data_IF_866618337891
#
_entry.id   IF_866618337891
#
_cell.length_a   1.000
_cell.length_b   1.000
_cell.length_c   1.000
_cell.angle_alpha   90.00
_cell.angle_beta   90.00
_cell.angle_gamma   90.00
#
_symmetry.space_group_name_H-M   'P 1'
#
loop_
_entity.id
_entity.type
_entity.pdbx_description
1 polymer ?
#
# COMPACT_ATOMS: atom_id res chain seq x y z
N UNK A 1 20.84 -54.36 -20.90
CA UNK A 1 19.81 -53.89 -20.18
C UNK A 1 18.67 -53.37 -21.12
N UNK A 2 17.39 -53.62 -20.83
CA UNK A 2 15.97 -53.14 -21.76
C UNK A 2 16.24 -51.60 -21.67
N UNK A 3 16.44 -50.85 -22.47
CA UNK A 3 15.40 -49.56 -22.88
C UNK A 3 14.45 -49.32 -21.65
N UNK A 4 14.72 -48.77 -20.77
CA UNK A 4 13.47 -48.19 -20.03
C UNK A 4 12.39 -48.02 -21.08
N UNK A 5 11.54 -48.63 -21.19
CA UNK A 5 9.94 -48.16 -22.35
C UNK A 5 9.67 -46.62 -21.13
N UNK A 6 9.76 -45.52 -21.72
CA UNK A 6 9.52 -44.47 -21.46
C UNK A 6 8.60 -44.09 -22.35
N UNK A 7 7.05 -43.70 -21.71
CA UNK A 7 5.75 -43.41 -22.24
C UNK A 7 6.02 -42.03 -22.15
N UNK A 8 6.31 -41.47 -23.22
CA UNK A 8 6.05 -39.88 -23.33
C UNK A 8 4.77 -39.02 -23.69
N UNK A 9 4.31 -38.10 -23.29
CA UNK A 9 3.17 -37.31 -23.84
C UNK A 9 3.34 -36.98 -25.24
N UNK A 10 2.01 -37.00 -25.95
CA UNK A 10 1.92 -36.57 -27.68
C UNK A 10 2.40 -35.33 -27.59
N UNK A 11 2.39 -34.48 -28.75
CA UNK A 11 2.55 -33.57 -28.72
C UNK A 11 1.13 -32.43 -29.01
N UNK A 12 -0.05 -33.02 -28.57
CA UNK A 12 -1.48 -32.58 -28.71
C UNK A 12 -1.61 -32.36 -27.38
N UNK A 13 -1.41 -33.39 -26.32
CA UNK A 13 -1.28 -33.23 -24.90
C UNK A 13 -0.21 -31.95 -24.42
N UNK A 14 1.01 -32.08 -24.83
CA UNK A 14 1.80 -30.80 -24.30
C UNK A 14 1.30 -29.50 -24.76
N UNK A 15 0.68 -29.33 -25.90
CA UNK A 15 -0.14 -27.91 -26.21
C UNK A 15 -1.46 -28.10 -25.41
N UNK A 16 -1.94 -28.89 -24.88
CA UNK A 16 -3.00 -28.73 -23.85
C UNK A 16 -2.36 -28.24 -22.41
N UNK A 17 -1.29 -28.99 -22.60
CA UNK A 17 -1.09 -28.34 -21.08
C UNK A 17 -0.34 -26.96 -20.90
N UNK A 18 0.27 -26.57 -21.68
CA UNK A 18 0.70 -25.41 -22.35
C UNK A 18 -0.41 -24.00 -22.17
N UNK A 19 -1.45 -24.40 -22.63
CA UNK A 19 -2.52 -23.63 -23.25
C UNK A 19 -3.05 -23.60 -21.47
N UNK A 20 -3.47 -24.43 -21.15
CA UNK A 20 -4.32 -24.62 -19.91
C UNK A 20 -3.06 -23.77 -18.34
N UNK A 21 -1.99 -23.64 -18.69
CA UNK A 21 -1.36 -23.12 -17.69
C UNK A 21 -0.50 -21.78 -18.32
N UNK A 22 -1.40 -20.92 -19.31
CA UNK A 22 -1.30 -19.62 -20.05
C UNK A 22 0.39 -20.06 -20.68
N UNK A 23 0.96 -20.88 -21.17
CA UNK A 23 2.00 -20.67 -21.01
C UNK A 23 3.34 -20.31 -20.03
N UNK A 24 2.92 -20.63 -18.53
CA UNK A 24 3.55 -20.02 -17.38
C UNK A 24 4.05 -21.38 -16.99
N UNK A 25 5.30 -21.18 -16.10
CA UNK A 25 5.29 -22.44 -15.19
C UNK A 25 4.43 -22.40 -14.00
N UNK A 26 4.24 -23.46 -13.85
CA UNK A 26 2.71 -24.30 -12.30
C UNK A 26 3.41 -23.92 -11.17
N UNK A 27 4.91 -24.24 -11.55
CA UNK A 27 5.55 -24.34 -9.64
C UNK A 27 5.53 -23.01 -8.89
N UNK A 28 4.66 -23.25 -7.82
CA UNK A 28 4.64 -22.16 -6.43
C UNK A 28 5.62 -20.87 -6.42
N UNK A 29 5.14 -20.32 -6.36
CA UNK A 29 6.48 -18.86 -6.63
C UNK A 29 7.63 -18.57 -7.80
N UNK A 30 7.16 -19.06 -8.74
CA UNK A 30 7.99 -19.27 -10.48
C UNK A 30 7.16 -18.48 -10.89
N UNK A 31 5.83 -18.51 -11.55
CA UNK A 31 5.21 -17.66 -12.46
C UNK A 31 6.30 -17.36 -13.98
N UNK A 32 7.24 -18.20 -14.38
CA UNK A 32 7.95 -17.55 -15.27
C UNK A 32 7.13 -18.03 -16.50
N UNK A 33 6.99 -16.94 -17.33
CA UNK A 33 6.94 -17.09 -18.80
C UNK A 33 7.89 -18.25 -19.61
N UNK A 34 7.35 -19.04 -20.35
CA UNK A 34 8.03 -20.18 -20.96
C UNK A 34 7.98 -20.06 -22.56
N UNK A 35 7.04 -18.82 -23.29
CA UNK A 35 7.76 -18.75 -24.35
C UNK A 35 7.75 -17.49 -24.89
N UNK A 36 8.50 -16.91 -26.23
CA UNK A 36 8.72 -16.30 -26.49
C UNK A 36 9.06 -15.68 -28.17
N UNK A 37 9.59 -15.01 -28.45
CA UNK A 37 9.99 -14.83 -30.05
C UNK A 37 11.52 -16.09 -30.43
N UNK A 38 11.51 -15.84 -31.04
CA UNK A 38 12.49 -16.81 -31.92
C UNK A 38 12.79 -15.81 -33.28
N UNK A 39 14.13 -14.94 -33.45
CA UNK A 39 14.91 -14.59 -34.39
C UNK A 39 15.44 -15.99 -34.69
N UNK A 40 15.35 -16.20 -36.13
CA UNK A 40 15.75 -17.08 -36.92
C UNK A 40 17.14 -16.67 -38.13
N UNK A 41 17.59 -17.65 -38.14
CA UNK A 41 18.89 -17.41 -39.00
C UNK A 41 18.81 -16.39 -40.25
N UNK A 42 17.66 -16.58 -41.10
CA UNK A 42 16.85 -15.69 -42.25
C UNK A 42 16.34 -14.41 -41.51
N UNK A 43 16.74 -13.80 -40.42
CA UNK A 43 16.07 -12.79 -40.03
C UNK A 43 14.31 -13.09 -39.96
N UNK A 44 13.68 -14.12 -39.96
CA UNK A 44 12.33 -14.17 -39.51
C UNK A 44 11.92 -14.27 -38.09
N UNK A 45 10.73 -14.08 -37.58
CA UNK A 45 10.83 -14.17 -36.20
C UNK A 45 9.25 -15.04 -36.05
N UNK A 46 9.94 -15.86 -35.65
CA UNK A 46 9.33 -17.75 -35.33
C UNK A 46 8.60 -17.83 -33.60
N UNK A 47 8.09 -18.48 -33.21
CA UNK A 47 8.48 -18.93 -31.55
C UNK A 47 9.17 -19.95 -31.01
N UNK A 48 9.28 -19.91 -29.63
CA UNK A 48 9.96 -20.41 -29.04
C UNK A 48 9.33 -20.97 -27.52
N UNK A 49 9.35 -21.82 -27.34
CA UNK A 49 9.58 -22.64 -25.61
C UNK A 49 10.46 -22.94 -25.38
N UNK A 50 10.91 -23.11 -23.74
CA UNK A 50 11.81 -23.28 -22.85
C UNK A 50 11.03 -24.34 -21.93
N UNK A 51 9.70 -24.55 -21.44
CA UNK A 51 9.34 -25.50 -20.47
C UNK A 51 9.32 -26.75 -20.95
N UNK A 52 8.85 -27.66 -19.96
CA UNK A 52 8.37 -28.94 -19.90
C UNK A 52 7.70 -29.36 -19.55
N UNK A 53 6.52 -30.15 -20.44
CA UNK A 53 5.59 -30.86 -19.71
C UNK A 53 6.20 -32.03 -19.14
N UNK A 54 6.51 -32.00 -17.36
CA UNK A 54 6.74 -33.29 -16.57
C UNK A 54 5.43 -33.91 -16.41
N UNK A 55 6.09 -35.12 -15.59
CA UNK A 55 5.09 -36.08 -15.66
C UNK A 55 4.74 -35.80 -14.42
N UNK A 56 3.71 -36.06 -13.68
CA UNK A 56 3.57 -35.85 -12.10
C UNK A 56 3.97 -37.67 -11.44
N UNK A 57 2.82 -38.43 -12.12
CA UNK A 57 3.72 -40.03 -12.05
C UNK A 57 4.93 -40.12 -13.16
N UNK A 58 5.57 -40.75 -12.61
CA UNK A 58 6.59 -40.93 -14.13
C UNK A 58 6.34 -41.84 -15.41
N UNK A 59 6.93 -41.24 -16.11
CA UNK A 59 7.15 -41.96 -17.77
C UNK A 59 7.30 -43.68 -18.12
N UNK A 60 7.80 -43.63 -16.38
CA UNK A 60 8.39 -45.21 -16.57
C UNK A 60 8.93 -45.94 -14.93
N UNK A 61 8.95 -46.50 -14.86
CA UNK A 61 8.32 -46.96 -13.16
C UNK A 61 9.59 -47.08 -12.61
N UNK A 62 10.86 -46.57 -13.04
CA UNK A 62 12.14 -46.21 -12.52
C UNK A 62 12.26 -44.84 -12.20
N UNK A 63 11.10 -43.85 -12.70
CA UNK A 63 11.29 -42.60 -12.51
C UNK A 63 10.64 -41.50 -11.45
N UNK A 64 10.83 -40.47 -10.85
CA UNK A 64 10.26 -39.99 -9.58
C UNK A 64 8.67 -40.05 -9.59
N UNK A 65 8.19 -40.34 -8.56
CA UNK A 65 6.99 -40.77 -8.17
C UNK A 65 6.69 -42.03 -9.49
N UNK A 66 6.90 -43.40 -9.11
CA UNK A 66 6.72 -44.33 -9.93
C UNK A 66 5.12 -44.63 -10.42
N UNK A 67 4.67 -44.91 -12.08
CA UNK A 67 3.18 -44.92 -11.81
C UNK A 67 2.86 -46.25 -11.88
N UNK A 68 2.58 -46.49 -10.60
CA UNK A 68 2.03 -47.53 -10.14
C UNK A 68 0.37 -47.99 -10.17
N UNK A 69 -0.12 -48.83 -10.92
CA UNK A 69 -1.32 -48.68 -11.77
C UNK A 69 -2.00 -48.08 -12.89
N UNK A 70 -1.31 -47.42 -13.44
CA UNK A 70 -1.37 -46.47 -14.38
C UNK A 70 -1.23 -47.38 -15.52
N UNK A 71 -2.17 -47.05 -16.91
CA UNK A 71 -1.51 -47.48 -18.23
C UNK A 71 -0.92 -46.55 -19.24
N UNK A 72 -0.60 -47.55 -19.99
CA UNK A 72 0.02 -45.86 -21.23
C UNK A 72 -0.61 -45.01 -21.77
N UNK A 73 -2.16 -45.27 -21.48
CA UNK A 73 -2.80 -43.76 -21.46
C UNK A 73 -3.18 -43.17 -21.03
N UNK A 74 -3.06 -43.63 -19.68
CA UNK A 74 -2.77 -42.52 -18.54
C UNK A 74 -1.89 -42.08 -17.69
N UNK A 75 -0.70 -42.73 -18.44
CA UNK A 75 0.49 -41.85 -17.87
C UNK A 75 0.90 -40.49 -19.29
N UNK A 76 0.21 -40.76 -20.42
CA UNK A 76 0.14 -39.59 -21.52
C UNK A 76 -1.12 -39.16 -21.21
N UNK A 77 -1.87 -38.86 -20.62
CA UNK A 77 -2.86 -38.39 -20.44
C UNK A 77 -2.35 -36.95 -19.68
N UNK A 78 -3.48 -35.35 -19.77
CA UNK A 78 -3.25 -34.18 -19.64
C UNK A 78 -3.01 -34.19 -17.90
N UNK A 79 -4.08 -34.95 -17.34
CA UNK A 79 -4.39 -35.24 -16.12
C UNK A 79 -3.17 -35.31 -15.31
N UNK A 80 -2.35 -36.07 -16.20
CA UNK A 80 -0.91 -36.84 -15.42
C UNK A 80 0.09 -35.70 -15.58
N UNK A 81 0.18 -34.40 -16.12
CA UNK A 81 0.88 -33.65 -17.08
C UNK A 81 1.00 -32.01 -15.78
N UNK A 82 2.07 -31.76 -15.77
CA UNK A 82 2.38 -30.52 -15.08
C UNK A 82 3.18 -29.80 -16.54
N UNK A 83 2.78 -28.42 -16.45
CA UNK A 83 4.00 -27.68 -17.39
C UNK A 83 4.95 -26.53 -16.16
N UNK A 84 6.05 -26.72 -16.52
CA UNK A 84 7.22 -26.83 -15.79
C UNK A 84 8.26 -26.02 -17.01
N UNK A 85 8.92 -24.88 -15.90
CA UNK A 85 10.70 -24.58 -16.79
C UNK A 85 11.16 -25.49 -16.48
N UNK A 86 12.34 -25.32 -17.57
CA UNK A 86 13.17 -26.83 -17.20
C UNK A 86 14.19 -26.45 -15.45
N UNK A 87 14.17 -25.52 -15.29
CA UNK A 87 14.61 -25.61 -13.43
C UNK A 87 13.61 -26.11 -12.78
N UNK A 88 12.43 -25.91 -12.62
CA UNK A 88 11.25 -26.30 -11.61
C UNK A 88 11.19 -28.18 -12.00
N UNK A 89 11.27 -27.80 -13.33
CA UNK A 89 11.15 -29.77 -13.72
C UNK A 89 12.25 -30.14 -13.26
N UNK A 90 13.35 -30.05 -13.47
CA UNK A 90 15.02 -30.75 -12.68
C UNK A 90 14.25 -30.64 -11.31
N UNK A 91 14.07 -29.62 -10.64
CA UNK A 91 14.17 -29.32 -9.14
C UNK A 91 12.89 -30.29 -8.16
N UNK A 92 11.52 -31.17 -9.17
CA UNK A 92 10.46 -31.94 -8.84
C UNK A 92 11.27 -33.08 -9.11
N UNK A 93 11.65 -33.36 -9.49
CA UNK A 93 12.45 -34.31 -10.05
C UNK A 93 13.35 -35.04 -8.99
N UNK A 94 14.77 -34.28 -8.87
CA UNK A 94 15.66 -34.20 -7.85
C UNK A 94 14.97 -34.42 -6.31
N UNK A 95 14.30 -33.17 -5.91
CA UNK A 95 13.92 -33.65 -4.89
C UNK A 95 12.32 -34.20 -4.56
N UNK A 96 12.71 -35.50 -5.03
CA UNK A 96 11.29 -36.10 -5.42
C UNK A 96 10.29 -36.66 -4.00
N UNK A 97 11.00 -36.41 -2.88
CA UNK A 97 10.61 -36.51 -1.66
C UNK A 97 9.66 -35.49 -0.99
N UNK A 98 9.94 -34.24 -1.47
CA UNK A 98 9.96 -32.95 -1.29
C UNK A 98 8.42 -32.41 -2.29
N UNK A 99 8.48 -33.20 -3.17
CA UNK A 99 7.19 -33.18 -4.46
C UNK A 99 6.55 -34.15 -4.43
N UNK A 100 5.79 -34.56 -3.37
CA UNK A 100 4.57 -35.84 -4.07
C UNK A 100 3.65 -35.67 -4.77
N UNK A 101 3.55 -36.20 -5.42
CA UNK A 101 2.35 -36.32 -6.47
C UNK A 101 0.75 -35.02 -6.50
N UNK A 102 0.43 -35.78 -4.96
CA UNK A 102 -0.34 -34.39 -4.60
C UNK A 102 -0.40 -33.20 -4.65
N UNK A 103 0.95 -32.93 -4.13
CA UNK A 103 1.19 -31.94 -4.47
C UNK A 103 1.69 -30.95 -5.49
N UNK A 104 2.35 -31.69 -6.86
CA UNK A 104 1.98 -31.12 -8.29
C UNK A 104 0.72 -31.33 -8.55
N UNK A 105 -0.70 -32.24 -8.23
CA UNK A 105 -1.27 -32.08 -8.51
C UNK A 105 -2.29 -30.40 -8.05
N UNK A 106 -2.22 -29.95 -6.88
CA UNK A 106 -2.17 -28.57 -6.18
C UNK A 106 -1.56 -27.76 -6.95
N UNK A 107 -0.20 -27.90 -7.46
CA UNK A 107 0.23 -27.03 -8.12
C UNK A 107 -0.22 -26.61 -9.49
N UNK A 108 -0.64 -27.29 -10.10
CA UNK A 108 -0.93 -27.71 -11.58
C UNK A 108 -2.42 -27.23 -11.00
N UNK A 109 -3.34 -27.53 -10.23
CA UNK A 109 -4.87 -27.11 -10.57
C UNK A 109 -4.89 -25.41 -10.22
N UNK A 110 -4.33 -25.24 -9.39
CA UNK A 110 -3.43 -23.44 -9.01
C UNK A 110 -3.50 -22.81 -10.22
N UNK A 111 -2.55 -22.91 -11.02
CA UNK A 111 -2.72 -22.32 -12.32
C UNK A 111 -3.25 -22.18 -13.11
N UNK A 112 -4.08 -23.98 -13.34
CA UNK A 112 -5.21 -23.27 -14.63
C UNK A 112 -5.91 -22.72 -14.07
N UNK A 113 -6.46 -23.07 -12.80
CA UNK A 113 -7.59 -21.74 -12.31
C UNK A 113 -7.29 -21.07 -11.87
N UNK A 114 -6.38 -19.94 -12.12
CA UNK A 114 -5.33 -18.47 -11.49
C UNK A 114 -5.68 -18.27 -13.65
N UNK A 115 -5.25 -19.20 -14.52
CA UNK A 115 -5.07 -18.67 -15.95
C UNK A 115 -6.66 -18.46 -16.55
N UNK A 116 -7.62 -19.94 -15.90
CA UNK A 116 -8.96 -19.67 -16.44
C UNK A 116 -9.78 -18.20 -15.96
N UNK A 117 -9.30 -17.92 -14.69
CA UNK A 117 -9.99 -16.65 -13.73
C UNK A 117 -9.96 -15.72 -14.36
N UNK A 118 -8.30 -15.44 -15.00
CA UNK A 118 -8.11 -14.67 -15.67
C UNK A 118 -8.64 -14.23 -16.81
N UNK A 119 -8.54 -15.27 -17.45
CA UNK A 119 -9.42 -15.15 -18.86
C UNK A 119 -10.59 -14.66 -18.84
N UNK A 120 -11.28 -15.33 -17.89
CA UNK A 120 -13.04 -15.20 -18.05
C UNK A 120 -13.46 -13.68 -16.70
N UNK A 121 -12.61 -13.13 -16.29
CA UNK A 121 -12.58 -11.87 -15.59
C UNK A 121 -12.14 -11.13 -16.02
N UNK A 122 -12.55 -10.19 -16.87
CA UNK A 122 -11.49 -9.05 -17.27
C UNK A 122 -10.84 -8.06 -16.00
N UNK A 123 -11.36 -7.50 -15.08
CA UNK A 123 -10.72 -6.84 -13.75
C UNK A 123 -9.72 -7.93 -13.14
N UNK A 124 -9.90 -9.24 -13.22
CA UNK A 124 -8.83 -9.73 -12.48
C UNK A 124 -7.69 -9.79 -13.59
N UNK A 125 -7.72 -9.63 -14.87
CA UNK A 125 -6.56 -10.06 -15.75
C UNK A 125 -6.08 -8.56 -15.15
N UNK A 126 -6.58 -7.79 -15.31
CA UNK A 126 -6.41 -5.86 -15.15
C UNK A 126 -5.40 -6.28 -13.72
N UNK A 127 -6.13 -6.34 -12.67
CA UNK A 127 -5.26 -6.50 -11.66
C UNK A 127 -3.88 -7.49 -11.18
N UNK A 128 -4.44 -8.65 -11.76
CA UNK A 128 -3.09 -9.49 -11.93
C UNK A 128 -1.53 -9.15 -12.69
N UNK A 129 -1.80 -7.94 -13.72
CA UNK A 129 -0.80 -7.58 -14.49
C UNK A 129 -0.01 -6.38 -13.36
N UNK A 130 -0.94 -6.00 -12.61
CA UNK A 130 -0.36 -4.97 -11.20
C UNK A 130 0.39 -5.73 -9.90
N UNK A 131 -0.40 -6.79 -9.54
CA UNK A 131 0.00 -7.65 -8.60
C UNK A 131 1.22 -8.20 -8.54
N UNK A 132 1.19 -9.00 -9.89
CA UNK A 132 2.07 -9.80 -10.41
C UNK A 132 1.11 -11.40 -10.93
N UNK A 133 1.71 -11.81 -11.80
CA UNK A 133 1.34 -13.36 -11.65
C UNK A 133 1.06 -14.28 -10.48
N UNK A 134 2.60 -14.15 -10.19
CA UNK A 134 2.68 -15.09 -8.76
C UNK A 134 1.83 -14.58 -7.53
N UNK A 135 1.57 -13.39 -7.68
CA UNK A 135 1.15 -12.74 -6.18
C UNK A 135 -0.54 -13.59 -6.56
N UNK A 136 -0.91 -13.73 -7.65
CA UNK A 136 -2.36 -14.35 -7.83
C UNK A 136 -2.47 -15.47 -8.17
N UNK A 137 -1.73 -16.60 -8.62
CA UNK A 137 -1.44 -17.90 -8.23
C UNK A 137 -1.49 -18.31 -6.83
N UNK A 138 -0.53 -17.90 -5.63
CA UNK A 138 -0.54 -17.12 -4.08
C UNK A 138 -2.02 -17.30 -3.76
N UNK A 139 -2.33 -16.65 -4.13
CA UNK A 139 -4.10 -15.73 -3.69
C UNK A 139 -5.41 -17.33 -4.11
N UNK A 140 -4.88 -18.15 -5.00
CA UNK A 140 -6.01 -19.35 -5.45
C UNK A 140 -5.52 -20.12 -4.97
N UNK A 141 -4.28 -19.91 -3.89
CA UNK A 141 -3.30 -21.68 -3.53
C UNK A 141 -3.88 -21.35 -2.13
N UNK A 142 -4.65 -20.20 -1.82
CA UNK A 142 -4.87 -20.33 -0.53
C UNK A 142 -6.33 -20.32 -0.09
N UNK A 143 -7.13 -20.56 -1.46
CA UNK A 143 -8.51 -20.86 -1.40
C UNK A 143 -8.64 -22.44 -1.87
N UNK A 144 -7.58 -23.25 -1.57
CA UNK A 144 -7.73 -24.74 -1.88
C UNK A 144 -8.71 -25.27 -0.77
N UNK A 145 -9.49 -26.45 -0.54
CA UNK A 145 -9.86 -26.83 -1.90
C UNK A 145 -10.88 -26.16 -2.42
N UNK A 146 -11.66 -25.75 -2.03
CA UNK A 146 -12.89 -24.97 -2.01
C UNK A 146 -13.05 -23.96 -3.43
N UNK A 147 -12.04 -23.47 -4.15
CA UNK A 147 -11.80 -22.24 -5.00
C UNK A 147 -12.59 -21.49 -5.28
N UNK A 148 -13.39 -20.67 -4.35
CA UNK A 148 -14.94 -20.17 -4.44
C UNK A 148 -14.06 -19.05 -5.36
N UNK A 149 -14.86 -18.54 -6.28
CA UNK A 149 -14.49 -17.61 -7.71
C UNK A 149 -14.90 -16.33 -6.64
N UNK A 150 -15.92 -15.90 -6.03
CA UNK A 150 -15.85 -14.68 -5.53
C UNK A 150 -14.78 -14.10 -4.31
N UNK A 151 -14.83 -15.10 -3.50
CA UNK A 151 -13.53 -14.66 -2.39
C UNK A 151 -12.23 -14.34 -3.13
N UNK A 152 -11.98 -15.60 -4.03
CA UNK A 152 -10.65 -15.48 -4.79
C UNK A 152 -10.66 -13.65 -5.19
N UNK A 153 -11.88 -13.69 -6.02
CA UNK A 153 -11.88 -12.24 -7.06
C UNK A 153 -11.67 -10.92 -5.93
N UNK A 154 -12.30 -11.33 -4.37
CA UNK A 154 -12.34 -10.07 -3.50
C UNK A 154 -10.83 -10.02 -3.33
N UNK A 155 -9.70 -11.30 -2.61
CA UNK A 155 -8.96 -11.21 -2.41
C UNK A 155 -7.49 -10.75 -3.46
N UNK A 156 -8.01 -10.89 -4.46
CA UNK A 156 -6.81 -10.35 -5.79
C UNK A 156 -7.42 -8.62 -5.88
N UNK A 157 -8.77 -8.85 -6.09
CA UNK A 157 -8.99 -6.80 -5.77
C UNK A 157 -8.36 -6.19 -4.67
N UNK A 158 -8.42 -6.64 -3.02
CA UNK A 158 -7.71 -5.97 -2.14
C UNK A 158 -5.55 -6.61 -2.04
N UNK A 159 -5.51 -7.20 -2.91
CA UNK A 159 -4.06 -7.91 -3.30
C UNK A 159 -3.91 -6.53 -3.73
N UNK A 160 -4.63 -5.84 -4.95
CA UNK A 160 -4.14 -4.46 -6.04
C UNK A 160 -4.28 -3.53 -5.74
N UNK A 161 -5.02 -3.07 -4.66
CA UNK A 161 -5.41 -2.15 -3.99
C UNK A 161 -4.17 -1.84 -3.48
N UNK A 162 -3.57 -2.90 -2.16
CA UNK A 162 -2.37 -3.06 -1.60
C UNK A 162 -0.94 -2.49 -2.65
N UNK A 163 -1.18 -3.15 -3.73
CA UNK A 163 0.09 -2.60 -4.61
C UNK A 163 0.09 -1.35 -5.41
N UNK A 164 -0.83 -0.97 -5.55
CA UNK A 164 -0.59 0.54 -6.47
C UNK A 164 -0.33 1.57 -4.88
N UNK A 165 -0.56 1.32 -4.11
CA UNK A 165 0.08 2.13 -3.03
C UNK A 165 1.78 2.43 -3.03
N UNK A 166 2.36 1.58 -3.55
CA UNK A 166 3.89 0.95 -3.12
C UNK A 166 4.61 1.53 -4.61
N UNK A 167 3.78 2.06 -5.17
CA UNK A 167 4.73 2.67 -6.33
C UNK A 167 5.23 4.07 -6.59
N UNK A 168 4.79 5.18 -5.43
CA UNK A 168 4.61 6.35 -5.21
C UNK A 168 6.06 7.59 -5.19
N UNK A 169 6.81 6.71 -4.68
CA UNK A 169 7.70 7.45 -3.99
C UNK A 169 9.02 7.17 -4.26
N UNK A 170 10.21 8.11 -4.82
CA UNK A 170 11.62 8.19 -4.99
C UNK A 170 11.50 9.69 -5.60
N UNK A 171 12.42 11.01 -4.80
CA UNK A 171 13.76 10.72 -4.38
C UNK A 171 14.24 11.71 -3.58
N UNK A 172 15.78 11.92 -2.91
CA UNK A 172 16.25 12.71 -2.29
C UNK A 172 16.94 13.72 -2.45
N UNK A 173 17.30 14.57 -1.32
CA UNK A 173 18.60 15.15 -1.44
C UNK A 173 19.39 15.81 0.35
N UNK A 174 20.34 16.33 0.69
CA UNK A 174 21.26 16.27 1.66
C UNK A 174 21.29 17.80 2.01
N UNK A 175 21.40 18.19 3.55
CA UNK A 175 20.89 19.41 4.46
C UNK A 175 22.56 20.29 4.63
N UNK A 176 21.88 21.84 5.39
CA UNK A 176 22.87 22.73 6.07
C UNK A 176 21.98 23.25 6.83
N UNK A 177 22.92 23.40 8.18
CA UNK A 177 22.12 23.78 9.28
C UNK A 177 23.55 24.94 9.66
N UNK A 178 22.52 25.60 10.35
CA UNK A 178 23.77 25.98 12.21
C UNK A 178 22.46 27.73 12.49
N UNK A 179 21.66 27.39 13.99
CA UNK A 179 22.13 27.94 15.40
C UNK A 179 22.57 28.91 15.96
N UNK A 180 22.01 29.65 17.03
CA UNK A 180 22.14 30.15 18.18
C UNK A 180 21.69 30.21 19.63
N UNK A 181 22.23 30.40 20.69
CA UNK A 181 22.53 29.95 21.99
C UNK A 181 22.60 31.21 23.07
N UNK A 182 22.15 31.30 24.33
CA UNK A 182 22.01 32.14 25.62
C UNK A 182 22.23 31.47 26.62
N UNK A 183 22.62 32.40 27.86
CA UNK A 183 23.43 32.36 29.07
C UNK A 183 22.98 31.49 30.60
N UNK A 184 24.13 31.41 31.29
CA UNK A 184 24.27 30.13 31.84
C UNK A 184 24.10 30.48 33.79
N UNK A 185 23.47 31.34 34.50
CA UNK A 185 23.32 31.72 35.83
C UNK A 185 21.74 31.28 36.55
N UNK A 186 20.93 31.74 36.11
CA UNK A 186 19.28 31.62 36.96
C UNK A 186 19.04 29.92 36.28
N UNK A 187 19.83 29.37 35.48
CA UNK A 187 19.58 28.17 35.09
C UNK A 187 20.56 27.11 36.24
N UNK A 188 21.05 27.43 37.15
CA UNK A 188 21.04 26.31 38.45
C UNK A 188 20.35 25.82 39.39
N UNK A 189 19.49 26.49 39.77
CA UNK A 189 18.20 25.87 40.46
C UNK A 189 17.12 25.37 39.77
N UNK A 190 16.76 25.89 38.96
CA UNK A 190 15.46 25.19 37.99
C UNK A 190 15.97 24.19 37.31
N UNK A 191 17.70 24.07 36.94
CA UNK A 191 18.42 23.10 36.54
C UNK A 191 18.40 21.70 37.35
N UNK A 192 18.36 22.41 39.00
CA UNK A 192 18.55 20.87 39.48
C UNK A 192 17.16 20.41 39.81
N UNK A 193 16.15 21.02 39.91
CA UNK A 193 14.16 20.48 39.62
C UNK A 193 14.01 20.29 38.04
N UNK A 194 14.83 20.72 37.30
CA UNK A 194 14.41 20.38 35.97
C UNK A 194 15.39 19.28 35.41
N UNK A 195 16.23 19.08 36.11
CA UNK A 195 17.43 18.00 36.07
C UNK A 195 17.06 16.63 36.32
N UNK A 196 16.21 16.67 37.85
CA UNK A 196 15.54 15.32 38.61
C UNK A 196 13.99 15.34 37.39
N UNK A 197 13.51 15.81 37.03
CA UNK A 197 12.05 16.06 36.49
C UNK A 197 12.75 15.57 34.87
N UNK A 198 14.17 16.31 34.16
CA UNK A 198 14.47 15.87 33.13
C UNK A 198 15.36 14.84 33.04
N UNK A 199 15.92 14.49 34.10
CA UNK A 199 16.59 12.83 34.27
C UNK A 199 15.48 12.14 33.75
N UNK A 200 14.27 12.46 34.98
CA UNK A 200 13.19 11.21 34.48
C UNK A 200 12.29 11.26 33.05
N UNK A 201 12.18 12.18 32.69
CA UNK A 201 11.61 12.69 31.58
C UNK A 201 12.96 12.16 30.15
N UNK A 202 13.81 12.43 30.52
CA UNK A 202 14.95 11.30 29.61
C UNK A 202 15.10 10.06 29.58
N UNK A 203 15.04 9.72 31.15
CA UNK A 203 15.00 8.45 31.30
C UNK A 203 13.36 7.43 30.38
N UNK A 204 12.54 8.10 30.82
CA UNK A 204 11.26 7.96 29.91
C UNK A 204 11.12 7.56 28.25
N UNK A 205 12.23 8.90 27.64
CA UNK A 205 12.01 9.46 26.50
C UNK A 205 13.14 8.36 25.99
N UNK A 206 14.36 7.98 26.75
CA UNK A 206 15.30 6.93 25.97
C UNK A 206 14.14 5.89 26.03
N UNK A 207 13.37 5.49 27.09
CA UNK A 207 12.82 3.98 26.91
C UNK A 207 11.76 4.09 26.06
N UNK A 208 11.23 5.20 25.37
CA UNK A 208 10.56 4.75 24.02
C UNK A 208 11.95 4.77 22.76
N UNK A 209 13.11 5.20 22.66
CA UNK A 209 13.33 4.76 22.21
C UNK A 209 14.27 3.54 21.99
N UNK A 210 14.27 2.62 23.15
CA UNK A 210 15.20 1.44 23.53
C UNK A 210 13.41 0.27 23.03
N UNK A 211 12.79 0.75 23.05
CA UNK A 211 11.52 -0.56 22.95
C UNK A 211 11.32 -0.09 21.33
N UNK A 212 11.20 1.26 20.98
CA UNK A 212 11.02 1.07 19.44
C UNK A 212 12.69 0.03 18.71
N UNK A 213 13.59 0.44 18.71
CA UNK A 213 14.51 0.02 19.11
C UNK A 213 14.73 -1.62 19.02
N UNK A 214 14.20 -2.11 20.00
CA UNK A 214 14.11 -3.18 20.69
C UNK A 214 13.12 -4.43 19.49
N UNK A 215 12.15 -3.42 19.50
CA UNK A 215 10.96 -3.84 18.66
C UNK A 215 11.31 -4.31 16.73
N UNK A 216 12.27 -3.35 16.69
CA UNK A 216 12.47 -3.27 15.30
C UNK A 216 13.67 -3.56 15.00
N UNK A 217 14.80 -3.84 15.66
CA UNK A 217 16.04 -5.40 15.56
C UNK A 217 15.07 -6.52 15.74
N UNK A 218 14.13 -6.60 16.62
CA UNK A 218 13.18 -8.03 16.33
C UNK A 218 12.80 -8.43 14.84
N UNK A 219 12.40 -7.25 14.32
CA UNK A 219 11.52 -7.05 12.69
C UNK A 219 12.67 -7.54 11.86
N UNK A 220 13.72 -6.77 11.98
CA UNK A 220 14.80 -6.64 11.03
C UNK A 220 15.89 -7.51 11.34
N UNK A 221 16.09 -8.35 12.49
CA UNK A 221 16.65 -9.80 12.68
C UNK A 221 16.34 -11.06 11.68
N UNK A 222 15.43 -11.09 11.50
CA UNK A 222 15.08 -12.00 10.94
C UNK A 222 15.95 -12.07 9.50
N UNK A 223 16.44 -10.71 9.08
CA UNK A 223 17.18 -11.02 7.83
C UNK A 223 18.97 -11.48 7.88
N UNK A 224 19.26 -12.28 6.98
CA UNK A 224 20.42 -12.54 6.69
C UNK A 224 21.65 -11.24 6.83
N UNK A 225 22.74 -10.67 7.78
CA UNK A 225 23.17 -9.83 8.28
C UNK A 225 24.82 -10.35 7.93
N UNK A 226 25.19 -9.75 7.39
CA UNK A 226 27.04 -10.36 7.07
C UNK A 226 27.35 -9.91 8.16
N UNK A 227 28.65 -10.80 8.34
CA UNK A 227 28.96 -10.56 9.93
C UNK A 227 29.92 -9.31 9.88
N UNK A 228 30.16 -8.52 11.13
CA UNK A 228 31.27 -7.71 11.10
C UNK A 228 31.34 -6.22 10.29
N UNK A 229 29.88 -5.91 9.44
CA UNK A 229 29.52 -5.44 8.80
C UNK A 229 28.47 -4.15 9.29
N UNK A 230 28.23 -2.98 9.55
CA UNK A 230 27.26 -2.45 9.90
C UNK A 230 26.17 -1.88 9.00
N UNK A 231 25.30 -2.48 9.12
CA UNK A 231 23.65 -2.35 8.65
C UNK A 231 22.93 -1.25 8.27
N UNK A 232 22.22 -0.45 7.64
CA UNK A 232 21.46 0.55 7.85
C UNK A 232 19.80 -0.31 6.68
N UNK A 233 18.89 -0.93 7.38
CA UNK A 233 17.96 -1.48 6.91
C UNK A 233 16.46 -0.55 6.80
N UNK A 234 15.62 -1.20 5.68
CA UNK A 234 14.72 0.18 5.82
C UNK A 234 13.68 -0.34 5.19
N UNK A 235 12.64 -0.40 5.60
CA UNK A 235 10.98 -0.82 5.73
C UNK A 235 9.96 0.20 5.62
N UNK A 236 8.52 -0.01 5.51
CA UNK A 236 7.33 0.60 6.02
C UNK A 236 7.27 0.78 7.13
N UNK A 237 6.94 1.89 8.21
CA UNK A 237 6.78 1.60 9.42
C UNK A 237 5.50 2.85 9.25
N UNK A 238 5.00 2.64 10.84
CA UNK A 238 3.51 3.81 10.91
C UNK A 238 3.83 4.81 12.24
N UNK A 239 2.96 5.62 11.91
CA UNK A 239 2.94 7.02 12.61
C UNK A 239 1.75 7.62 12.86
N UNK A 240 1.43 7.46 13.82
CA UNK A 240 -0.24 8.39 14.68
C UNK A 240 0.66 10.47 14.90
N UNK A 241 -0.21 10.67 14.29
CA UNK A 241 -0.10 11.83 14.54
C UNK A 241 -1.18 12.82 14.94
N UNK A 242 -1.15 13.32 16.45
CA UNK A 242 -2.04 13.93 17.27
C UNK A 242 -1.93 15.47 17.74
N UNK A 243 -2.85 16.24 18.38
CA UNK A 243 -1.87 17.29 19.19
C UNK A 243 -2.38 17.23 20.53
N UNK A 244 -2.17 17.98 21.23
CA UNK A 244 -2.02 17.65 22.89
C UNK A 244 -1.77 19.24 23.62
N UNK A 245 -3.54 19.65 24.22
CA UNK A 245 -3.33 20.91 25.23
C UNK A 245 -2.33 21.28 26.00
N UNK A 246 -1.05 21.71 25.40
CA UNK A 246 -0.38 22.46 26.43
C UNK A 246 -0.61 22.80 28.12
N UNK A 247 -1.88 23.11 28.50
CA UNK A 247 -2.68 23.99 29.68
C UNK A 247 -2.93 22.76 30.19
N UNK A 248 -3.81 21.91 29.46
CA UNK A 248 -4.83 20.67 30.33
C UNK A 248 -4.02 19.26 30.08
N UNK A 249 -3.05 19.47 29.44
CA UNK A 249 -2.68 17.74 28.63
C UNK A 249 -3.45 17.04 28.09
N UNK A 250 -4.65 17.49 27.57
CA UNK A 250 -5.96 16.62 26.98
C UNK A 250 -5.55 16.39 25.76
N UNK A 251 -5.48 15.08 24.68
CA UNK A 251 -5.14 14.69 23.79
C UNK A 251 -6.16 14.36 22.68
N UNK A 252 -6.38 14.82 21.42
CA UNK A 252 -7.10 14.61 20.74
C UNK A 252 -6.95 13.16 20.06
N UNK A 253 -8.01 12.39 20.67
CA UNK A 253 -8.43 11.03 20.58
C UNK A 253 -7.92 10.36 18.96
N UNK A 254 -8.42 10.86 17.77
CA UNK A 254 -8.60 10.64 16.60
C UNK A 254 -7.56 11.79 16.15
N UNK A 255 -6.53 10.79 15.78
CA UNK A 255 -5.07 11.29 15.40
C UNK A 255 -5.03 10.48 13.79
N UNK A 256 -4.28 11.38 13.09
CA UNK A 256 -3.89 11.25 11.57
C UNK A 256 -2.96 9.73 12.19
N UNK A 257 -3.80 8.54 11.48
CA UNK A 257 -2.65 7.44 11.53
C UNK A 257 -2.36 7.04 9.43
N UNK A 258 -0.80 7.19 9.87
CA UNK A 258 -0.38 6.78 8.56
C UNK A 258 0.85 6.11 8.72
N UNK A 259 0.96 5.65 7.21
CA UNK A 259 2.31 4.89 6.89
C UNK A 259 3.49 5.75 7.10
N UNK A 260 4.86 4.85 7.22
CA UNK A 260 6.05 6.07 7.57
C UNK A 260 6.87 5.55 6.75
N UNK A 261 7.54 5.80 5.94
CA UNK A 261 9.21 5.50 5.64
C UNK A 261 9.83 5.19 7.29
N UNK A 262 10.41 3.82 7.42
CA UNK A 262 11.50 3.79 8.73
C UNK A 262 12.68 3.49 7.99
N UNK A 263 13.98 4.03 9.16
CA UNK A 263 15.31 3.75 9.07
C UNK A 263 15.61 3.39 10.27
N UNK A 264 16.47 1.73 10.12
CA UNK A 264 17.50 1.79 11.51
C UNK A 264 18.65 1.48 11.59
N UNK A 265 19.54 2.22 11.39
CA UNK A 265 20.91 2.24 11.72
C UNK A 265 21.50 1.23 12.35
N UNK A 266 22.93 0.55 12.33
CA UNK A 266 23.83 -0.28 13.19
C UNK A 266 24.38 1.07 13.61
N UNK A 267 25.48 1.03 14.68
CA UNK A 267 26.08 2.06 15.26
C UNK A 267 27.73 1.57 15.37
N UNK A 268 28.44 2.09 16.22
CA UNK A 268 29.62 1.08 16.37
C UNK A 268 29.70 -0.25 16.70
N UNK A 269 28.88 -0.47 17.68
CA UNK A 269 27.99 -1.57 18.09
C UNK A 269 26.89 -2.06 17.85
N UNK A 270 26.31 -2.83 16.70
CA UNK A 270 25.44 -3.45 16.29
C UNK A 270 24.55 -4.06 17.26
N UNK A 271 24.76 -4.80 17.76
CA UNK A 271 24.77 -5.58 19.48
C UNK A 271 24.27 -5.04 20.35
N UNK A 272 24.49 -3.27 20.20
CA UNK A 272 24.23 -2.20 21.51
C UNK A 272 23.46 -1.64 20.76
N UNK A 273 21.75 -1.28 21.64
CA UNK A 273 20.93 -0.43 20.89
C UNK A 273 21.03 0.51 21.27
N UNK A 274 22.05 1.27 21.89
CA UNK A 274 22.54 2.47 22.57
C UNK A 274 23.47 3.40 21.30
N UNK A 275 24.01 2.13 20.36
CA UNK A 275 24.45 3.28 18.93
C UNK A 275 23.35 3.07 17.74
N UNK A 276 22.45 2.30 18.10
CA UNK A 276 21.89 2.48 16.66
C UNK A 276 20.95 3.97 16.24
N UNK A 277 20.54 4.28 15.69
CA UNK A 277 20.03 5.36 14.06
C UNK A 277 18.69 5.11 13.89
N UNK A 278 18.04 5.61 14.45
CA UNK A 278 16.42 5.63 14.05
C UNK A 278 16.13 6.96 13.15
N UNK A 279 15.24 6.75 12.01
CA UNK A 279 14.78 7.70 11.43
C UNK A 279 13.27 7.00 11.13
N UNK A 280 12.41 8.01 10.74
CA UNK A 280 11.18 7.79 10.49
C UNK A 280 10.10 9.40 9.79
N UNK A 281 9.73 9.11 8.71
CA UNK A 281 9.68 10.31 7.68
C UNK A 281 8.34 9.81 6.61
N UNK A 282 7.87 10.53 5.78
CA UNK A 282 7.32 10.56 4.75
C UNK A 282 5.81 9.72 5.25
N UNK A 283 5.46 10.70 6.11
CA UNK A 283 4.06 10.43 7.10
C UNK A 283 2.75 11.43 6.17
N UNK A 284 2.97 11.99 5.06
CA UNK A 284 2.06 12.52 4.14
C UNK A 284 1.32 11.34 3.65
N UNK A 285 -0.14 11.73 3.03
CA UNK A 285 -1.22 11.17 3.11
C UNK A 285 -1.73 11.78 1.43
N UNK A 286 -2.29 10.89 0.94
CA UNK A 286 -3.79 11.76 -0.10
C UNK A 286 -4.95 12.39 0.39
N UNK A 287 -4.60 12.59 1.95
CA UNK A 287 -5.84 12.83 2.69
C UNK A 287 -5.06 13.86 3.73
N UNK A 288 -4.10 13.36 4.20
CA UNK A 288 -3.06 14.65 5.21
C UNK A 288 -1.52 15.06 4.76
N UNK A 289 -1.78 16.41 4.84
CA UNK A 289 -0.33 17.02 4.74
C UNK A 289 0.85 17.19 5.15
N UNK A 290 0.52 16.44 6.54
CA UNK A 290 1.11 16.30 7.78
C UNK A 290 2.02 15.65 7.31
N UNK A 291 3.48 16.13 7.25
CA UNK A 291 4.83 15.40 7.44
C UNK A 291 5.21 15.27 8.54
N UNK A 292 5.57 14.38 9.54
CA UNK A 292 6.87 14.25 10.62
C UNK A 292 7.91 13.51 10.29
N UNK A 293 9.00 14.41 10.53
CA UNK A 293 10.22 14.04 10.44
C UNK A 293 11.23 13.96 11.82
N UNK A 294 11.17 12.58 12.49
CA UNK A 294 11.70 11.94 13.40
C UNK A 294 13.06 11.58 13.20
N UNK A 295 14.10 11.70 13.76
CA UNK A 295 15.31 11.25 13.40
C UNK A 295 16.00 11.53 15.15
N UNK A 296 16.74 9.70 15.14
CA UNK A 296 16.88 9.67 16.59
C UNK A 296 18.44 8.83 17.13
N UNK A 297 19.09 10.10 17.07
CA UNK A 297 20.81 9.53 16.63
C UNK A 297 21.25 8.89 18.04
N UNK A 298 22.41 8.62 18.23
CA UNK A 298 22.69 7.65 19.99
C UNK A 298 23.91 9.16 19.92
N UNK A 299 23.59 9.43 21.31
CA UNK A 299 24.37 9.77 21.74
C UNK A 299 25.08 9.44 23.78
N UNK A 300 26.09 10.42 24.34
CA UNK A 300 26.80 9.68 25.14
C UNK A 300 25.58 9.37 26.38
N UNK A 301 25.24 8.23 26.48
CA UNK A 301 24.46 7.21 27.06
C UNK A 301 22.90 7.51 27.08
N UNK A 302 22.72 8.30 26.14
CA UNK A 302 20.93 8.54 25.70
C UNK A 302 20.90 8.52 24.04
N UNK A 303 19.90 9.30 24.24
CA UNK A 303 19.51 9.44 22.30
C UNK A 303 19.38 11.37 22.46
N UNK A 304 19.66 11.91 21.05
CA UNK A 304 19.54 12.93 20.77
C UNK A 304 18.14 12.80 19.59
N UNK A 305 17.05 13.61 19.54
CA UNK A 305 15.94 13.52 18.98
C UNK A 305 16.08 15.30 18.38
N UNK A 306 15.74 14.69 17.07
CA UNK A 306 15.13 15.66 15.94
C UNK A 306 13.48 15.23 15.83
N UNK A 307 12.66 16.17 16.04
CA UNK A 307 11.15 15.74 15.86
C UNK A 307 10.53 16.71 15.11
N UNK A 308 10.05 17.25 13.92
CA UNK A 308 9.84 17.82 13.21
C UNK A 308 8.56 17.81 12.56
N UNK A 309 7.13 18.75 12.68
CA UNK A 309 6.09 18.68 12.06
C UNK A 309 5.96 20.11 10.65
N UNK A 310 6.23 19.41 9.76
CA UNK A 310 6.28 20.17 8.19
C UNK A 310 4.45 19.58 7.52
N UNK A 311 4.33 20.68 6.73
CA UNK A 311 3.53 20.53 5.24
C UNK A 311 4.24 20.03 4.13
N UNK A 312 3.57 18.86 3.54
CA UNK A 312 4.59 18.79 1.45
C UNK A 312 4.13 19.13 1.43
N UNK A 313 2.62 18.37 0.69
CA UNK A 313 1.68 19.44 -0.77
C UNK A 313 0.08 19.37 -0.24
N UNK A 314 -0.51 20.40 -0.98
CA UNK A 314 -1.50 20.53 -0.83
C UNK A 314 -2.47 19.23 -1.32
N UNK A 315 -3.09 18.21 -0.41
CA UNK A 315 -3.94 17.20 -0.29
C UNK A 315 -5.27 17.24 -0.41
N UNK A 316 -6.02 16.58 -1.38
CA UNK A 316 -7.30 16.44 -1.36
C UNK A 316 -7.69 14.94 -1.06
N UNK A 317 -9.04 14.66 -1.53
CA UNK A 317 -9.44 13.49 -1.38
C UNK A 317 -9.58 12.83 -3.15
N UNK A 318 -8.65 13.01 -3.53
CA UNK A 318 -9.22 12.60 -5.30
C UNK A 318 -10.23 11.52 -5.48
N UNK A 319 -10.66 11.63 -6.05
CA UNK A 319 -11.43 10.31 -6.57
C UNK A 319 -11.98 9.47 -4.65
N UNK A 320 -11.98 10.31 -3.76
CA UNK A 320 -12.62 9.24 -2.97
C UNK A 320 -14.23 8.76 -2.66
N UNK A 321 -14.23 7.56 -3.06
CA UNK A 321 -15.83 7.37 -2.87
C UNK A 321 -15.96 6.96 -2.05
N UNK A 322 -15.06 6.33 -0.72
CA UNK A 322 -15.33 5.03 0.29
C UNK A 322 -14.76 6.01 1.49
N UNK A 323 -16.09 5.36 2.18
CA UNK A 323 -16.20 6.28 4.21
C UNK A 323 -14.89 6.10 4.88
N UNK A 324 -13.78 5.26 4.81
CA UNK A 324 -12.57 5.20 5.09
C UNK A 324 -11.81 6.52 4.71
N UNK A 325 -11.65 6.81 4.04
CA UNK A 325 -10.80 8.07 3.19
C UNK A 325 -11.66 9.30 4.01
N UNK A 326 -12.93 9.61 4.20
CA UNK A 326 -14.04 10.38 5.11
C UNK A 326 -13.57 10.36 6.23
N UNK A 327 -13.01 9.27 7.07
CA UNK A 327 -12.55 9.10 8.59
C UNK A 327 -11.29 9.68 8.86
N UNK A 328 -10.60 8.95 7.49
CA UNK A 328 -8.91 9.38 7.46
C UNK A 328 -9.06 11.23 7.04
N UNK A 329 -9.15 11.82 6.52
CA UNK A 329 -9.69 13.26 6.27
C UNK A 329 -10.18 14.10 7.26
N UNK A 330 -11.44 13.69 8.24
CA UNK A 330 -11.95 14.45 9.61
C UNK A 330 -10.77 14.35 10.32
N UNK A 331 -10.26 13.31 10.78
CA UNK A 331 -9.01 13.17 11.49
C UNK A 331 -8.09 14.26 11.58
N UNK A 332 -7.54 13.99 10.15
CA UNK A 332 -6.72 15.01 9.26
C UNK A 332 -6.99 17.10 9.69
N UNK A 333 -8.42 16.91 9.35
CA UNK A 333 -9.11 18.53 9.58
C UNK A 333 -9.06 18.80 10.99
N UNK A 334 -9.25 17.67 12.36
CA UNK A 334 -9.31 18.01 13.21
C UNK A 334 -8.31 17.72 14.04
N UNK A 335 -6.93 17.80 13.93
CA UNK A 335 -5.52 17.90 14.36
C UNK A 335 -5.36 19.45 13.40
N UNK A 336 -5.41 19.61 12.34
CA UNK A 336 -5.00 20.76 12.20
C UNK A 336 -5.84 22.04 13.06
N UNK A 337 -7.33 21.94 12.96
CA UNK A 337 -8.07 22.90 13.56
C UNK A 337 -7.29 22.74 15.24
N UNK A 338 -6.71 21.89 15.72
CA UNK A 338 -6.66 21.85 17.37
C UNK A 338 -4.87 22.41 17.14
N UNK A 339 -4.23 22.73 16.32
CA UNK A 339 -2.83 23.32 16.35
C UNK A 339 -2.97 24.63 15.76
N UNK A 340 -4.00 25.14 14.93
CA UNK A 340 -4.18 26.17 14.87
C UNK A 340 -5.18 27.15 16.34
N UNK A 341 -5.57 26.21 16.84
CA UNK A 341 -6.26 26.93 18.53
C UNK A 341 -4.97 26.46 19.39
N UNK A 342 -3.62 26.44 18.80
CA UNK A 342 -2.29 26.52 19.24
C UNK A 342 -2.01 25.31 20.63
N UNK A 343 -2.87 24.04 20.58
CA UNK A 343 -2.02 22.90 20.66
C UNK A 343 -0.93 22.70 20.22
N UNK A 344 -0.45 21.70 20.88
CA UNK A 344 1.22 21.36 20.51
C UNK A 344 0.64 19.71 19.66
N UNK A 345 1.49 19.84 18.67
CA UNK A 345 1.41 18.37 17.99
C UNK A 345 2.38 17.11 18.86
N UNK A 346 2.10 15.94 18.63
CA UNK A 346 2.44 14.89 19.00
C UNK A 346 2.68 13.70 17.97
N UNK A 347 3.12 12.58 18.41
CA UNK A 347 3.62 11.84 17.36
C UNK A 347 3.49 10.36 18.12
N UNK A 348 2.90 9.50 18.07
CA UNK A 348 2.82 7.68 18.21
C UNK A 348 3.95 7.14 17.11
N UNK A 349 4.90 6.56 17.35
CA UNK A 349 6.06 5.59 16.41
C UNK A 349 4.98 4.30 16.82
N UNK A 350 4.79 3.58 15.76
CA UNK A 350 4.65 1.75 15.69
C UNK A 350 5.69 0.99 15.78
N UNK A 351 5.10 0.31 16.96
CA UNK A 351 6.09 -0.79 17.28
C UNK A 351 6.68 -1.79 16.04
N UNK A 352 5.24 -2.24 15.01
CA UNK A 352 5.65 -3.11 14.26
C UNK A 352 6.03 -2.41 12.56
N UNK A 353 6.70 -2.86 12.23
CA UNK A 353 7.55 -2.29 10.84
C UNK A 353 7.42 -3.76 9.75
N UNK A 354 7.38 -3.43 8.56
CA UNK A 354 6.88 -4.27 7.46
C UNK A 354 5.46 -3.81 7.17
N UNK A 355 4.66 -5.24 6.55
CA UNK A 355 3.08 -5.18 6.06
C UNK A 355 2.40 -5.15 7.38
N UNK A 356 1.65 -3.90 7.24
CA UNK A 356 0.56 -3.63 8.01
C UNK A 356 0.71 -3.18 9.50
N UNK A 357 0.05 -2.59 10.11
CA UNK A 357 -0.02 -2.20 11.20
C UNK A 357 -1.75 -2.26 11.54
N UNK A 358 -2.19 -3.14 11.11
CA UNK A 358 -3.65 -3.23 10.94
C UNK A 358 -4.30 -3.18 12.83
N UNK A 359 -3.08 -3.39 13.61
CA UNK A 359 -3.91 -3.83 15.01
C UNK A 359 -3.83 -2.11 15.69
N UNK A 360 -2.98 -1.15 15.21
CA UNK A 360 -2.60 -0.39 15.65
C UNK A 360 -1.84 0.17 16.82
N UNK A 361 -0.64 -1.11 17.02
CA UNK A 361 0.18 -0.78 17.94
C UNK A 361 1.30 0.15 17.27
N UNK A 362 1.07 0.81 18.77
CA UNK A 362 1.97 2.33 18.87
C UNK A 362 2.39 2.18 20.00
N UNK A 363 3.78 2.69 20.37
CA UNK A 363 4.30 3.20 21.68
C UNK A 363 3.81 3.54 22.46
N UNK A 364 2.95 3.39 23.98
CA UNK A 364 2.03 4.14 24.29
C UNK A 364 2.46 5.49 24.50
N UNK A 365 3.94 6.10 24.89
CA UNK A 365 4.34 7.09 25.32
C UNK A 365 4.43 7.61 23.87
N UNK A 366 3.82 9.04 23.73
CA UNK A 366 3.80 10.15 22.48
C UNK A 366 5.30 10.84 22.81
N UNK A 367 5.76 11.15 21.20
CA UNK A 367 6.70 12.28 21.38
C UNK A 367 6.36 13.25 21.06
N UNK A 368 6.82 14.45 21.88
CA UNK A 368 6.67 15.80 20.87
C UNK A 368 6.52 16.04 20.12
N UNK A 369 7.11 16.61 18.90
CA UNK A 369 6.88 16.95 18.05
C UNK A 369 6.83 18.83 17.50
N UNK A 370 8.24 19.57 17.25
CA UNK A 370 8.23 20.70 16.67
C UNK A 370 7.55 21.04 15.91
N UNK A 371 6.58 22.33 15.99
CA UNK A 371 5.83 22.17 14.65
C UNK A 371 6.19 23.53 13.94
N UNK A 372 7.10 23.48 12.72
CA UNK A 372 7.78 24.02 11.56
C UNK A 372 6.79 25.07 10.46
N UNK A 373 4.99 24.51 10.69
CA UNK A 373 4.36 25.11 9.66
C UNK A 373 3.58 26.78 10.22
N UNK A 374 3.99 27.17 9.08
CA UNK A 374 3.74 28.32 8.83
C UNK A 374 2.57 28.97 9.21
N UNK A 375 1.99 30.15 9.59
CA UNK A 375 0.78 30.89 9.82
C UNK A 375 0.23 30.56 8.33
N UNK A 376 0.05 31.10 7.89
CA UNK A 376 0.53 30.99 5.94
C UNK A 376 -0.26 29.80 5.67
N UNK A 377 0.52 28.80 5.87
CA UNK A 377 0.31 27.63 5.66
C UNK A 377 -0.91 26.51 6.06
N UNK A 378 -1.01 27.19 7.06
CA UNK A 378 -2.58 26.81 7.73
C UNK A 378 -3.60 27.41 7.24
N UNK A 379 -3.48 28.52 7.25
CA UNK A 379 -4.57 29.24 6.60
C UNK A 379 -5.40 28.66 4.94
N UNK A 380 -4.44 28.37 4.11
CA UNK A 380 -4.73 27.75 2.37
C UNK A 380 -5.58 26.16 2.37
N UNK A 381 -4.68 25.54 3.93
CA UNK A 381 -4.96 24.02 4.13
C UNK A 381 -6.39 23.89 5.24
N UNK A 382 -6.80 24.99 6.24
CA UNK A 382 -7.96 25.12 6.54
C UNK A 382 -9.13 25.41 5.81
N UNK A 383 -9.03 26.50 4.62
CA UNK A 383 -9.79 26.93 3.88
C UNK A 383 -10.53 25.61 2.87
N UNK A 384 -9.39 24.73 2.68
CA UNK A 384 -9.74 23.77 1.68
C UNK A 384 -10.25 22.25 2.33
N UNK A 385 -9.96 22.63 3.97
CA UNK A 385 -10.91 21.66 4.74
C UNK A 385 -12.27 22.07 5.06
N UNK A 386 -12.77 23.17 5.29
CA UNK A 386 -13.69 23.48 5.20
C UNK A 386 -14.92 23.36 3.68
N UNK A 387 -13.84 23.53 2.83
CA UNK A 387 -14.56 23.27 1.44
C UNK A 387 -15.17 21.61 1.17
N UNK A 388 -13.94 20.60 1.83
CA UNK A 388 -13.86 19.43 1.45
C UNK A 388 -15.19 18.79 2.81
N UNK A 389 -15.49 19.62 3.81
CA UNK A 389 -16.43 19.12 4.60
C UNK A 389 -17.55 19.90 4.22
N UNK A 390 -18.15 21.08 3.67
CA UNK A 390 -19.12 21.17 2.25
C UNK A 390 -19.30 20.07 1.56
N UNK A 391 -18.42 19.74 0.96
CA UNK A 391 -18.41 18.46 -0.30
C UNK A 391 -18.95 17.13 0.33
N UNK A 392 -18.84 17.09 1.53
CA UNK A 392 -19.42 15.77 2.25
C UNK A 392 -20.81 16.22 2.49
N UNK A 393 -20.76 17.05 3.37
CA UNK A 393 -22.81 17.28 3.59
C UNK A 393 -23.41 17.36 2.13
N UNK A 394 -23.07 18.26 1.24
CA UNK A 394 -23.98 18.32 0.44
C UNK A 394 -23.77 16.53 -0.14
N UNK A 395 -23.09 16.09 -0.27
CA UNK A 395 -23.33 14.63 -1.03
C UNK A 395 -23.99 13.80 -0.15
N UNK A 396 -24.14 13.89 1.09
CA UNK A 396 -24.98 13.28 2.51
C UNK A 396 -26.37 13.72 1.96
N UNK A 397 -26.39 15.14 1.70
CA UNK A 397 -28.21 15.11 1.28
C UNK A 397 -29.05 14.73 -0.24
N UNK A 398 -27.33 13.91 -0.54
CA UNK A 398 -28.39 13.35 -1.91
C UNK A 398 -28.32 11.44 -1.44
N UNK A 399 -27.53 11.50 -0.38
CA UNK A 399 -27.32 9.86 0.48
C UNK A 399 -26.12 9.80 -0.70
N UNK A 400 -25.45 10.20 -1.75
CA UNK A 400 -24.17 9.74 -2.39
C UNK A 400 -23.04 10.19 -1.82
N UNK A 401 -21.78 9.75 -2.47
CA UNK A 401 -20.49 9.80 -2.49
C UNK A 401 -19.90 10.93 -3.07
N UNK A 402 -18.94 11.86 -2.50
CA UNK A 402 -18.44 12.54 -3.14
C UNK A 402 -17.31 12.58 -3.77
N UNK A 403 -17.41 12.89 -5.03
CA UNK A 403 -16.31 12.98 -5.77
C UNK A 403 -15.49 14.59 -5.93
N UNK A 404 -14.52 14.82 -5.23
CA UNK A 404 -13.62 15.83 -5.49
C UNK A 404 -12.98 16.21 -6.71
N UNK A 405 -13.49 16.74 -7.77
CA UNK A 405 -12.79 17.13 -8.85
C UNK A 405 -12.04 18.86 -8.60
N UNK A 406 -11.53 19.27 -9.70
CA UNK A 406 -10.60 20.38 -9.18
C UNK A 406 -11.17 21.28 -9.08
N UNK A 407 -12.44 21.63 -10.51
CA UNK A 407 -13.02 22.07 -10.34
C UNK A 407 -14.28 22.75 -8.98
N UNK A 408 -14.43 21.94 -8.46
CA UNK A 408 -14.70 22.20 -7.18
C UNK A 408 -14.59 22.98 -5.93
N UNK A 409 -12.73 22.93 -6.44
CA UNK A 409 -11.93 23.67 -5.27
C UNK A 409 -11.63 25.49 -6.54
N UNK A 410 -12.40 25.33 -7.73
CA UNK A 410 -12.00 26.92 -8.16
C UNK A 410 -12.25 27.74 -7.12
N UNK A 411 -11.27 28.76 -6.54
CA UNK A 411 -11.21 30.40 -5.82
C UNK A 411 -12.45 30.97 -6.48
N UNK A 412 -13.00 31.30 -7.23
CA UNK A 412 -14.15 31.69 -8.06
C UNK A 412 -15.30 31.48 -7.38
N UNK A 413 -15.71 30.33 -6.97
CA UNK A 413 -17.00 29.74 -6.92
C UNK A 413 -16.96 30.00 -5.08
N UNK A 414 -18.64 30.79 -4.87
CA UNK A 414 -18.63 30.69 -3.15
C UNK A 414 -19.43 29.64 -2.69
N UNK A 415 -18.82 29.08 -1.29
CA UNK A 415 -19.51 27.81 -0.85
C UNK A 415 -21.05 28.32 -0.45
N UNK A 416 -21.88 29.23 -0.35
CA UNK A 416 -23.14 29.19 -0.07
C UNK A 416 -23.82 29.27 -1.43
N UNK A 417 -23.08 29.40 -3.05
CA UNK A 417 -23.38 29.48 -4.15
C UNK A 417 -23.43 27.53 -4.84
N UNK A 418 -22.78 26.64 -4.22
CA UNK A 418 -22.44 26.04 -4.00
C UNK A 418 -23.70 25.03 -3.40
N UNK A 419 -23.96 25.08 -2.24
CA UNK A 419 -25.46 24.82 -1.36
C UNK A 419 -26.68 25.27 -1.74
N UNK A 420 -26.49 26.33 -2.61
CA UNK A 420 -27.92 26.94 -3.24
C UNK A 420 -27.88 25.80 -4.13
N UNK A 421 -27.40 25.84 -5.08
CA UNK A 421 -27.45 24.91 -6.30
C UNK A 421 -27.42 23.14 -6.35
N UNK A 422 -26.60 23.17 -5.22
CA UNK A 422 -26.93 21.53 -4.99
C UNK A 422 -28.59 21.68 -4.39
N UNK A 423 -29.06 22.01 -3.08
CA UNK A 423 -30.62 22.12 -2.63
C UNK A 423 -31.60 22.28 -4.10
N UNK A 424 -31.34 23.43 -5.24
CA UNK A 424 -32.16 23.42 -6.21
C UNK A 424 -32.18 21.83 -6.96
N UNK A 425 -30.59 21.80 -7.30
CA UNK A 425 -30.22 20.10 -8.09
C UNK A 425 -31.31 19.46 -7.38
N UNK A 426 -31.36 18.91 -6.03
CA UNK A 426 -32.10 18.07 -5.71
C UNK A 426 -33.65 18.22 -5.21
N UNK A 427 -34.02 19.59 -5.76
CA UNK A 427 -35.32 20.00 -5.69
C UNK A 427 -35.82 19.16 -7.33
N UNK A 428 -34.63 19.56 -8.31
CA UNK A 428 -35.30 19.20 -9.48
C UNK A 428 -35.35 17.54 -10.04
N UNK A 429 -34.72 16.86 -9.18
CA UNK A 429 -34.39 15.55 -9.21
C UNK A 429 -35.57 14.56 -8.32
N UNK A 430 -36.24 15.66 -7.73
CA UNK A 430 -37.76 14.79 -7.06
C UNK A 430 -37.28 13.96 -6.08
N UNK A 431 -38.40 12.62 -5.88
CA UNK A 431 -38.63 11.77 -4.95
C UNK A 431 -37.58 10.68 -5.45
N UNK A 432 -36.95 9.93 -5.21
CA UNK A 432 -36.58 8.67 -5.64
C UNK A 432 -37.58 7.67 -5.97
N UNK A 433 -36.42 6.73 -7.31
CA UNK A 433 -35.54 6.53 -7.55
C UNK A 433 -35.22 7.90 -8.85
N UNK A 434 -33.36 7.74 -8.97
CA UNK A 434 -33.21 8.84 -9.71
C UNK A 434 -32.58 7.95 -11.27
N UNK A 435 -32.32 8.67 -12.29
CA UNK A 435 -31.82 8.27 -13.00
C UNK A 435 -30.33 7.98 -12.76
N UNK A 436 -29.21 7.12 -13.34
CA UNK A 436 -27.94 6.84 -13.50
C UNK A 436 -27.33 7.88 -13.40
N UNK A 437 -27.23 8.93 -14.55
CA UNK A 437 -26.90 10.08 -14.64
C UNK A 437 -27.34 11.39 -14.82
N UNK A 438 -28.09 11.78 -13.64
CA UNK A 438 -28.45 13.51 -13.52
C UNK A 438 -27.25 14.73 -13.52
N UNK A 439 -27.76 15.77 -14.78
CA UNK A 439 -26.85 16.82 -14.50
C UNK A 439 -27.93 18.15 -13.89
N UNK A 440 -27.40 19.23 -12.91
CA UNK A 440 -28.05 20.03 -12.88
C UNK A 440 -27.97 21.12 -13.69
N UNK A 441 -29.04 21.74 -13.66
CA UNK A 441 -28.16 23.16 -14.37
C UNK A 441 -27.20 23.85 -14.13
N UNK A 442 -26.71 24.58 -14.80
CA UNK A 442 -25.17 25.51 -14.77
C UNK A 442 -25.13 26.01 -13.33
N UNK A 443 -24.50 25.93 -12.40
CA UNK A 443 -23.51 26.64 -11.19
C UNK A 443 -22.95 28.04 -11.45
N UNK A 444 -22.31 28.40 -12.44
CA UNK A 444 -21.55 29.30 -13.04
C UNK A 444 -20.88 29.38 -14.20
N UNK A 445 -20.39 30.03 -14.73
CA UNK A 445 -19.62 29.88 -15.97
C UNK A 445 -17.99 30.11 -15.31
N UNK A 446 -17.26 28.85 -15.76
CA UNK A 446 -15.55 29.28 -15.66
C UNK A 446 -14.77 30.28 -16.68
N UNK A 447 -15.64 30.41 -17.56
CA UNK A 447 -14.84 31.13 -18.82
C UNK A 447 -16.04 31.74 -19.57
N UNK A 448 -15.68 31.96 -20.55
CA UNK A 448 -16.75 32.63 -21.78
C UNK A 448 -17.42 31.05 -22.87
N UNK A 449 -16.23 30.22 -22.09
CA UNK A 449 -16.55 28.68 -23.46
C UNK A 449 -17.02 27.49 -22.13
N UNK A 450 -16.83 27.38 -20.99
CA UNK A 450 -16.91 26.50 -19.70
C UNK A 450 -18.00 27.05 -19.31
N UNK A 451 -18.83 26.33 -18.66
CA UNK A 451 -19.97 25.64 -17.57
C UNK A 451 -19.52 25.31 -16.53
N UNK A 452 -19.74 25.23 -15.04
CA UNK A 452 -19.77 24.44 -14.60
C UNK A 452 -21.28 24.03 -13.86
N UNK A 453 -21.06 22.60 -13.29
CA UNK A 453 -22.85 22.09 -12.89
C UNK A 453 -22.31 21.12 -12.20
N UNK A 454 -23.25 20.69 -11.38
CA UNK A 454 -23.27 19.37 -10.78
C UNK A 454 -23.39 18.04 -11.71
N UNK A 455 -22.86 16.73 -11.04
CA UNK A 455 -23.18 16.20 -12.16
C UNK A 455 -22.90 14.60 -10.70
N UNK A 456 -24.81 14.00 -11.15
CA UNK A 456 -24.76 12.79 -10.18
C UNK A 456 -24.50 11.31 -11.27
N UNK A 457 -23.75 10.40 -10.95
CA UNK A 457 -23.45 9.49 -11.78
C UNK A 457 -23.44 8.14 -10.62
N UNK A 458 -24.02 6.94 -11.05
CA UNK A 458 -24.26 5.83 -10.18
C UNK A 458 -24.33 6.25 -8.46
N UNK A 459 -24.60 7.37 -8.01
CA UNK A 459 -24.73 7.77 -6.81
C UNK A 459 -23.27 8.63 -6.20
N UNK A 460 -22.66 9.17 -7.21
CA UNK A 460 -20.99 9.75 -7.13
C UNK A 460 -21.77 11.13 -7.43
N UNK A 461 -21.70 11.72 -6.60
CA UNK A 461 -21.61 13.80 -6.69
C UNK A 461 -20.25 13.72 -6.92
N UNK A 462 -20.40 14.86 -8.25
CA UNK A 462 -19.41 15.66 -8.83
C UNK A 462 -19.58 16.82 -9.33
N UNK A 463 -18.85 18.04 -9.03
CA UNK A 463 -18.54 19.29 -9.64
C UNK A 463 -17.59 19.49 -11.30
N UNK A 464 -18.30 18.75 -12.66
CA UNK A 464 -17.81 18.77 -13.22
C UNK A 464 -18.17 20.41 -14.48
N UNK A 465 -17.69 20.16 -15.35
CA UNK A 465 -17.71 21.30 -16.43
C UNK A 465 -17.81 21.04 -18.01
N UNK A 466 -18.29 21.48 -18.43
CA UNK A 466 -18.61 21.44 -20.09
C UNK A 466 -18.96 22.36 -20.87
N UNK A 467 -18.70 22.37 -22.29
CA UNK A 467 -19.01 23.39 -22.93
C UNK A 467 -20.01 23.90 -23.42
N UNK A 468 -20.07 25.29 -22.88
CA UNK A 468 -21.30 25.70 -23.51
C UNK A 468 -21.64 26.16 -25.03
N UNK A 469 -22.99 25.56 -25.58
CA UNK A 469 -23.25 25.15 -26.66
C UNK A 469 -23.51 26.83 -27.23
N UNK A 470 -22.70 26.98 -28.07
CA UNK A 470 -23.20 28.37 -29.01
C UNK A 470 -24.11 27.28 -30.09
N UNK A 471 -25.55 28.30 -29.81
CA UNK A 471 -26.50 27.84 -30.92
C UNK A 471 -25.82 28.84 -32.11
N UNK A 472 -25.23 28.29 -33.02
CA UNK A 472 -25.16 28.63 -34.64
C UNK A 472 -26.43 28.37 -35.46
#
# INVERSE_FOLDING_TARGET
>A
MSKSRRVNFLKSTRKILAGNAGHMCSFYDCGKPTIGPEIKGDGTVGVKGIAVAAHIYAASPGGPRPPVGLTDKEIRAESNGIWLCPDDALKVDTFQFEYPAELLLEMKQVRVFAQSLALQNPTVSFMAHSIGMKRLDSIVRKHLPDLDKEKIIEAVKAAYIRTEIAHSTAELPFPTASIALSSVHTLSRVIREVMVCANHRLKIEDQVWRDVIADWSTHFGKFKRPPQESVTLVDRGYAKISARNPKTGEILKDGVQTGAFVMLSDGADPSNPMTKHLLLQNTFTSFSSLEWKLNVKPAFGTFEVESELNVYKDVSPRNSVFNSDRESFESYAAVLEKLTLGWEPIGYVGLSVGEGNDDGNYHPTPVSIACQIKPEQFESRIRRCERVKLGYEIADEFDATMKFTPVFFNQSINDAALSEAAADFLTELGPKPWNLLCSSKPIMRVNDDVEMYFQLKHLELSAETRFVRRLT
#
